data_IF_072020860164
#
_entry.id   IF_072020860164
#
_cell.length_a   1.000
_cell.length_b   1.000
_cell.length_c   1.000
_cell.angle_alpha   90.00
_cell.angle_beta   90.00
_cell.angle_gamma   90.00
#
_symmetry.space_group_name_H-M   'P 1'
#
loop_
_entity.id
_entity.type
_entity.pdbx_description
1 polymer ?
#
# COMPACT_ATOMS: atom_id res chain seq x y z
N UNK A 1 -13.82 11.65 8.96
CA UNK A 1 -13.53 10.37 8.08
C UNK A 1 -12.25 9.77 8.69
N UNK A 2 -12.97 8.99 9.25
CA UNK A 2 -11.78 8.33 10.50
C UNK A 2 -10.44 8.03 9.52
N UNK A 3 -8.83 7.39 10.23
CA UNK A 3 -8.12 7.06 9.64
C UNK A 3 -8.49 5.20 9.19
N UNK A 4 -8.96 4.84 9.61
CA UNK A 4 -10.00 3.36 9.28
C UNK A 4 -10.07 3.27 8.47
N UNK A 5 -10.99 3.88 7.73
CA UNK A 5 -11.71 4.06 6.18
C UNK A 5 -11.04 4.45 5.46
N UNK A 6 -9.87 5.08 5.03
CA UNK A 6 -8.91 5.58 4.79
C UNK A 6 -7.57 3.76 4.42
N UNK A 7 -7.73 3.29 5.43
CA UNK A 7 -6.64 1.77 4.89
C UNK A 7 -7.23 1.22 4.76
N UNK A 8 -8.95 0.87 5.33
CA UNK A 8 -9.51 -0.15 4.26
C UNK A 8 -9.83 0.09 2.85
N UNK A 9 -10.20 1.50 2.56
CA UNK A 9 -9.86 1.87 0.94
C UNK A 9 -8.91 1.69 0.36
N UNK A 10 -7.66 1.41 1.45
CA UNK A 10 -6.54 1.45 0.23
C UNK A 10 -6.30 -0.50 -0.17
N UNK A 11 -6.63 -1.38 1.23
CA UNK A 11 -6.93 -2.12 1.50
C UNK A 11 -7.86 -3.17 0.25
N UNK A 12 -8.57 -2.54 0.24
CA UNK A 12 -10.14 -3.15 -0.49
C UNK A 12 -10.03 -2.93 -2.07
N UNK A 13 -9.13 -1.76 -2.25
CA UNK A 13 -8.79 -1.41 -3.77
C UNK A 13 -8.19 -2.96 -4.51
N UNK A 14 -8.74 -3.32 -5.72
CA UNK A 14 -8.52 -4.33 -6.50
C UNK A 14 -6.85 -4.30 -7.39
N UNK A 15 -6.12 -5.27 -7.00
CA UNK A 15 -5.00 -4.85 -7.80
C UNK A 15 -4.04 -6.56 -7.52
N UNK A 16 -3.05 -6.68 -8.91
CA UNK A 16 -2.33 -7.76 -8.80
C UNK A 16 -1.88 -8.11 -7.38
N UNK A 17 -0.94 -7.23 -6.80
CA UNK A 17 -0.64 -7.41 -5.30
C UNK A 17 -1.49 -7.10 -4.12
N UNK A 18 -2.98 -7.32 -4.29
CA UNK A 18 -4.20 -7.35 -3.48
C UNK A 18 -3.69 -8.71 -2.30
N UNK A 19 -3.40 -9.63 -2.58
CA UNK A 19 -3.33 -10.74 -1.70
C UNK A 19 -1.86 -10.58 -1.19
N UNK A 20 -0.65 -10.30 -1.16
CA UNK A 20 0.60 -9.74 -0.45
C UNK A 20 0.38 -8.86 0.20
N UNK A 21 -0.06 -7.81 -0.50
CA UNK A 21 -0.26 -6.47 0.66
C UNK A 21 -1.80 -6.84 1.75
N UNK A 22 -2.76 -7.66 1.38
CA UNK A 22 -3.31 -7.96 2.70
C UNK A 22 -2.54 -9.21 3.72
N UNK A 23 -1.76 -9.86 3.07
CA UNK A 23 -0.68 -10.73 3.55
C UNK A 23 0.01 -10.03 4.34
N UNK A 24 0.83 -8.83 3.98
CA UNK A 24 1.99 -7.99 4.94
C UNK A 24 1.14 -7.06 5.98
N UNK A 25 -0.53 -6.90 5.49
CA UNK A 25 -1.21 -6.19 6.75
C UNK A 25 -1.52 -7.51 8.07
N UNK A 26 -1.38 -8.64 7.65
CA UNK A 26 -2.09 -9.58 8.63
C UNK A 26 -0.81 -10.02 9.55
N UNK A 27 0.53 -9.72 8.72
CA UNK A 27 1.91 -9.81 9.20
C UNK A 27 1.99 -9.11 10.39
N UNK A 28 1.73 -7.55 9.79
CA UNK A 28 2.10 -6.96 10.55
C UNK A 28 0.88 -6.65 12.18
N UNK A 29 0.06 -7.08 11.91
CA UNK A 29 -1.56 -6.81 13.03
C UNK A 29 -0.93 -8.11 13.79
N UNK A 30 0.13 -9.51 13.73
CA UNK A 30 0.47 -9.86 14.34
C UNK A 30 1.63 -9.12 15.33
N UNK A 31 2.32 -8.09 15.23
CA UNK A 31 3.39 -7.43 15.58
C UNK A 31 2.76 -6.48 16.20
N UNK A 32 3.69 -5.80 17.39
CA UNK A 32 2.98 -4.36 18.35
C UNK A 32 3.09 -3.21 17.59
N UNK A 33 2.54 -3.15 16.56
CA UNK A 33 2.58 -1.94 15.79
C UNK A 33 0.98 -1.20 15.63
N UNK A 34 1.20 0.20 15.53
CA UNK A 34 -0.37 0.56 15.59
C UNK A 34 0.00 1.15 13.75
N UNK A 35 -1.25 1.17 13.30
CA UNK A 35 -1.66 1.54 12.11
C UNK A 35 -1.67 2.31 11.89
N UNK A 36 -1.26 3.42 10.88
CA UNK A 36 -1.33 4.94 10.72
C UNK A 36 -1.67 5.42 8.89
N UNK A 37 -1.87 6.26 8.97
CA UNK A 37 -1.99 6.51 7.53
C UNK A 37 -1.77 8.07 7.17
N UNK A 38 -0.29 8.34 6.47
CA UNK A 38 0.51 9.44 5.95
C UNK A 38 0.82 8.78 4.44
N UNK A 39 1.08 10.64 3.45
CA UNK A 39 1.39 10.17 2.65
C UNK A 39 0.64 8.99 1.52
N UNK A 40 -0.82 9.57 1.76
CA UNK A 40 -1.74 8.37 1.40
C UNK A 40 -0.93 6.90 1.15
N UNK A 41 -0.22 6.61 1.76
CA UNK A 41 -0.30 4.91 1.91
C UNK A 41 -0.39 4.88 3.87
N UNK A 42 -0.36 3.73 4.19
CA UNK A 42 -0.71 2.87 5.33
C UNK A 42 1.04 2.64 6.14
N UNK A 43 1.45 3.21 7.23
CA UNK A 43 2.34 3.40 7.70
C UNK A 43 2.31 2.68 8.95
N UNK A 44 3.36 1.85 9.97
CA UNK A 44 3.37 1.17 10.94
C UNK A 44 4.01 1.32 11.87
N UNK A 45 3.54 1.79 12.85
CA UNK A 45 4.43 2.97 14.14
C UNK A 45 4.58 1.65 15.57
N UNK A 46 5.66 1.88 15.74
CA UNK A 46 5.85 1.54 16.81
C UNK A 46 6.53 2.49 18.09
N UNK A 47 5.34 2.61 19.26
CA UNK A 47 5.82 3.75 20.37
C UNK A 47 5.67 5.57 19.46
N UNK A 48 5.10 5.14 18.68
CA UNK A 48 4.84 7.04 17.92
C UNK A 48 6.32 7.30 16.93
N UNK A 49 7.07 5.88 16.55
CA UNK A 49 8.07 6.02 15.64
C UNK A 49 7.54 5.08 14.10
N UNK A 50 8.22 6.02 12.98
CA UNK A 50 7.81 4.52 11.93
C UNK A 50 8.95 3.73 11.51
N UNK A 51 8.54 2.62 11.48
CA UNK A 51 9.06 1.29 11.67
C UNK A 51 9.23 0.83 10.11
N UNK A 52 7.93 0.64 9.18
CA UNK A 52 7.77 0.63 8.16
C UNK A 52 6.19 0.94 7.33
N UNK A 53 5.99 0.94 6.02
CA UNK A 53 4.58 1.60 5.19
C UNK A 53 5.09 0.34 4.44
N UNK A 54 3.59 0.10 4.41
CA UNK A 54 3.34 -1.14 2.78
C UNK A 54 2.67 -0.25 2.07
N UNK A 55 3.37 -0.25 1.09
CA UNK A 55 3.18 0.30 -0.16
C UNK A 55 2.56 -0.33 -1.59
N UNK A 56 1.69 -0.24 -2.26
CA UNK A 56 1.52 -0.64 -3.53
C UNK A 56 2.43 -0.27 -4.63
N UNK A 57 3.31 -0.94 -5.45
CA UNK A 57 4.15 -1.27 -6.45
C UNK A 57 2.87 -0.80 -7.85
N UNK A 58 3.32 0.92 -8.07
CA UNK A 58 2.40 0.71 -9.47
C UNK A 58 3.44 0.30 -10.69
N UNK A 59 3.33 -0.92 -11.20
CA UNK A 59 3.83 -0.98 -12.23
C UNK A 59 3.14 -0.20 -13.38
N UNK A 60 3.91 0.67 -14.10
CA UNK A 60 3.58 1.38 -15.26
C UNK A 60 4.83 0.30 -16.51
N UNK A 61 4.04 -0.69 -17.06
CA UNK A 61 3.91 -0.95 -18.38
C UNK A 61 3.81 -0.07 -19.22
N UNK A 62 4.76 0.85 -19.64
CA UNK A 62 4.21 1.93 -21.05
C UNK A 62 5.23 1.25 -22.01
N UNK A 63 4.21 0.28 -22.63
CA UNK A 63 4.23 0.06 -24.05
C UNK A 63 4.05 1.33 -24.83
N UNK A 64 5.20 1.94 -25.19
CA UNK A 64 5.93 3.24 -26.06
C UNK A 64 5.74 2.29 -27.19
N UNK A 65 5.02 1.78 -28.20
CA UNK A 65 4.54 1.92 -29.74
C UNK A 65 5.21 2.70 -30.22
N UNK A 66 6.79 2.70 -30.26
CA UNK A 66 7.21 3.93 -31.78
C UNK A 66 6.80 3.24 -33.13
N UNK A 67 5.79 3.81 -33.31
CA UNK A 67 5.37 3.62 -34.81
C UNK A 67 5.65 5.12 -35.37
N UNK A 68 7.21 4.90 -35.75
CA UNK A 68 7.58 5.44 -37.14
C UNK A 68 7.20 4.86 -38.31
N UNK A 69 5.83 6.57 -38.76
CA UNK A 69 5.76 6.03 -39.71
C UNK A 69 6.70 6.72 -40.81
N UNK A 70 7.27 5.88 -42.01
CA UNK A 70 7.98 6.33 -42.78
C UNK A 70 7.33 6.71 -44.18
#
# INVERSE_FOLDING_TARGET
>A
MEKIEKLDAYYNKEHQFKKGIVELRNLARQTNVAEDFKWNIPVYTVNGKNVFGICRFKIILEYGFLTDHF
#
